data_IF_946766537136
#
_entry.id   IF_946766537136
#
_cell.length_a   1.000
_cell.length_b   1.000
_cell.length_c   1.000
_cell.angle_alpha   90.00
_cell.angle_beta   90.00
_cell.angle_gamma   90.00
#
_symmetry.space_group_name_H-M   'P 1'
#
loop_
_entity.id
_entity.type
_entity.pdbx_description
1 polymer ?
#
# COMPACT_ATOMS: atom_id res chain seq x y z
N UNK A 1 -1.89 4.68 11.31
CA UNK A 1 -2.37 3.52 11.38
C UNK A 1 -2.83 2.96 9.98
N UNK A 2 -4.05 3.96 9.09
CA UNK A 2 -4.47 3.49 8.04
C UNK A 2 -3.19 2.92 6.93
N UNK A 3 -2.19 3.89 6.73
CA UNK A 3 -1.05 4.07 6.05
C UNK A 3 -0.55 3.13 6.12
N UNK A 4 0.18 2.62 7.34
CA UNK A 4 1.17 1.25 8.03
C UNK A 4 0.18 0.22 7.08
N UNK A 5 -1.43 -0.10 7.39
CA UNK A 5 -1.69 -1.33 7.48
C UNK A 5 -1.75 -1.25 5.28
N UNK A 6 -2.02 -0.27 4.79
CA UNK A 6 -1.86 -0.12 3.87
C UNK A 6 -0.49 -0.55 3.01
N UNK A 7 0.58 -0.14 3.81
CA UNK A 7 2.01 -0.28 2.94
C UNK A 7 2.32 -2.01 3.94
N UNK A 8 1.64 -2.50 4.56
CA UNK A 8 2.21 -4.29 4.81
C UNK A 8 1.30 -5.20 4.00
N UNK A 9 -0.46 -4.44 3.52
CA UNK A 9 -0.47 -5.26 1.64
C UNK A 9 0.04 -4.42 0.82
N UNK A 10 0.46 -3.63 1.03
CA UNK A 10 1.40 -3.31 -0.58
C UNK A 10 2.72 -4.40 -0.71
N UNK A 11 3.70 -4.51 0.76
CA UNK A 11 4.44 -5.50 0.50
C UNK A 11 4.21 -6.54 0.21
N UNK A 12 3.00 -7.36 0.11
CA UNK A 12 2.57 -8.65 0.14
C UNK A 12 2.16 -8.62 -1.21
N UNK A 13 1.59 -7.52 -1.73
CA UNK A 13 1.39 -7.51 -3.29
C UNK A 13 2.78 -7.33 -4.18
N UNK A 14 3.47 -6.66 -3.42
CA UNK A 14 5.11 -6.01 -4.56
C UNK A 14 6.25 -6.40 -3.29
N UNK A 15 6.83 -7.52 -3.08
CA UNK A 15 7.92 -7.90 -2.56
C UNK A 15 8.79 -6.57 -2.68
N UNK A 16 9.27 -6.14 -3.43
CA UNK A 16 10.28 -4.67 -4.00
C UNK A 16 9.75 -3.17 -3.68
N UNK A 17 8.67 -3.28 -2.88
CA UNK A 17 8.88 -2.32 -2.26
C UNK A 17 8.65 -1.75 -1.14
N UNK A 18 10.89 -1.75 -1.50
CA UNK A 18 11.46 -1.50 -0.02
C UNK A 18 11.34 0.06 0.22
N UNK A 19 10.14 1.56 -0.20
CA UNK A 19 10.02 2.54 0.64
C UNK A 19 8.68 2.01 1.50
N UNK A 20 7.59 0.99 1.07
CA UNK A 20 6.61 1.14 2.19
C UNK A 20 7.41 -0.17 2.84
N UNK A 21 8.29 -1.11 2.77
CA UNK A 21 9.18 -1.84 3.84
C UNK A 21 9.89 -1.02 4.81
N UNK A 22 10.62 -0.19 4.28
CA UNK A 22 10.88 0.95 5.42
C UNK A 22 10.11 1.61 6.25
N UNK A 23 8.85 2.17 5.92
CA UNK A 23 7.95 2.70 7.01
C UNK A 23 7.82 1.58 8.37
N UNK A 24 6.90 0.27 7.80
CA UNK A 24 6.44 -0.55 8.69
C UNK A 24 7.34 -1.69 9.02
N UNK A 25 8.77 -1.61 8.91
CA UNK A 25 9.82 -2.86 9.35
C UNK A 25 9.73 -2.76 10.67
N UNK A 26 9.69 -1.40 11.25
CA UNK A 26 9.46 -1.54 13.05
C UNK A 26 8.60 -1.01 13.54
N UNK A 27 7.16 -0.61 12.93
CA UNK A 27 6.19 0.02 12.93
C UNK A 27 4.73 -1.85 12.98
N UNK A 28 4.22 -2.26 14.24
CA UNK A 28 4.59 -1.78 15.55
C UNK A 28 6.27 -1.74 15.95
N UNK A 29 6.73 -1.19 17.06
CA UNK A 29 8.25 -1.34 17.31
C UNK A 29 8.67 -2.93 17.50
N UNK A 30 9.18 -3.31 16.76
CA UNK A 30 10.43 -4.44 16.74
C UNK A 30 11.94 -4.80 17.02
N UNK A 31 12.26 -3.69 17.85
CA UNK A 31 13.53 -3.39 18.28
C UNK A 31 14.48 -3.46 16.99
N UNK A 32 13.98 -3.08 15.54
CA UNK A 32 14.45 -2.82 14.23
C UNK A 32 15.15 -1.14 13.96
N UNK A 33 16.17 -0.86 14.71
CA UNK A 33 16.58 0.99 14.34
C UNK A 33 16.92 1.12 13.65
N UNK A 34 17.05 2.37 12.78
CA UNK A 34 17.14 3.10 11.65
C UNK A 34 19.02 2.04 10.97
N UNK A 35 19.62 2.45 11.73
CA UNK A 35 21.06 1.62 11.39
C UNK A 35 20.78 0.81 10.77
N UNK A 36 20.05 -1.12 11.21
CA UNK A 36 19.91 -1.95 10.78
C UNK A 36 19.27 -1.94 9.70
N UNK A 37 18.06 -1.47 9.35
CA UNK A 37 17.25 -0.68 8.36
C UNK A 37 18.37 0.01 6.87
N UNK A 38 18.62 1.18 6.90
CA UNK A 38 20.18 1.09 6.15
C UNK A 38 21.13 0.25 5.81
N UNK A 39 21.72 -0.35 6.83
CA UNK A 39 22.74 -1.57 6.08
C UNK A 39 22.01 -2.48 5.38
N UNK A 40 20.83 -2.74 5.56
CA UNK A 40 19.43 -4.10 4.82
C UNK A 40 19.23 -3.10 3.29
N UNK A 41 19.31 -2.22 3.84
CA UNK A 41 18.86 -1.12 2.55
C UNK A 41 20.58 -1.35 1.57
N UNK A 42 21.28 -0.78 1.81
CA UNK A 42 22.96 -1.11 1.29
C UNK A 42 23.43 -2.46 0.38
N UNK A 43 22.80 -3.55 1.37
CA UNK A 43 23.34 -5.28 1.25
C UNK A 43 22.13 -4.90 -0.25
N UNK A 44 21.20 -4.61 -0.05
CA UNK A 44 20.08 -4.75 -1.11
C UNK A 44 20.84 -4.47 -2.60
N UNK A 45 21.12 -2.98 -2.51
CA UNK A 45 21.68 -2.30 -3.47
C UNK A 45 23.10 -2.98 -3.95
N UNK A 46 23.66 -3.48 -3.24
CA UNK A 46 25.04 -3.91 -3.54
C UNK A 46 24.40 -5.32 -4.22
N UNK A 47 23.90 -6.05 -3.96
CA UNK A 47 23.15 -6.96 -4.52
C UNK A 47 22.36 -7.38 -6.27
N UNK A 48 21.74 -6.23 -6.23
CA UNK A 48 20.50 -5.73 -6.77
C UNK A 48 19.14 -6.89 -6.52
N UNK A 49 19.06 -6.98 -5.02
CA UNK A 49 18.02 -7.22 -4.93
C UNK A 49 16.62 -6.87 -3.82
N UNK A 50 15.74 -7.10 -3.63
CA UNK A 50 14.95 -6.41 -2.36
C UNK A 50 15.39 -6.36 -1.15
N UNK A 51 15.04 -5.21 -0.29
CA UNK A 51 15.06 -5.26 1.23
C UNK A 51 14.83 -6.82 1.45
N UNK A 52 13.19 -7.31 1.59
CA UNK A 52 12.67 -8.20 1.59
C UNK A 52 13.46 -9.67 1.86
N UNK A 53 14.49 -9.64 0.23
CA UNK A 53 15.20 -11.28 0.24
C UNK A 53 16.77 -11.04 1.18
N UNK A 54 17.17 -9.99 1.17
CA UNK A 54 17.74 -9.58 2.42
C UNK A 54 17.47 -9.65 4.03
N UNK A 55 16.17 -9.17 3.81
CA UNK A 55 15.95 -10.11 5.44
C UNK A 55 15.30 -11.55 5.43
N UNK A 56 15.21 -12.29 4.50
CA UNK A 56 14.66 -13.58 4.34
C UNK A 56 16.51 -14.40 5.03
N UNK A 57 17.12 -13.92 4.36
CA UNK A 57 18.79 -14.29 4.20
C UNK A 57 19.52 -13.94 5.82
N UNK A 58 18.92 -13.23 6.57
CA UNK A 58 19.81 -12.31 7.21
C UNK A 58 20.77 -12.62 8.11
N UNK A 59 20.60 -13.84 8.52
CA UNK A 59 22.07 -14.76 9.00
C UNK A 59 22.89 -15.30 8.30
N UNK A 60 22.79 -14.88 7.03
CA UNK A 60 24.62 -14.80 5.73
C UNK A 60 25.39 -13.52 5.52
N UNK A 61 24.54 -12.42 6.57
CA UNK A 61 25.05 -11.31 6.81
C UNK A 61 25.94 -11.07 8.19
N UNK A 62 27.23 -10.88 8.19
CA UNK A 62 27.39 -10.50 9.44
C UNK A 62 26.97 -9.01 10.19
N UNK A 63 27.13 -8.31 9.07
CA UNK A 63 26.72 -6.87 9.61
C UNK A 63 25.33 -7.07 10.18
N UNK A 64 24.18 -7.70 10.26
CA UNK A 64 23.03 -8.00 10.40
C UNK A 64 23.10 -8.99 11.72
N UNK A 65 23.93 -10.09 12.27
CA UNK A 65 24.20 -10.40 13.39
C UNK A 65 23.82 -10.47 14.89
N UNK A 66 23.55 -8.98 15.10
CA UNK A 66 22.82 -8.51 16.06
C UNK A 66 21.00 -8.54 16.01
N UNK A 67 20.76 -8.19 14.77
CA UNK A 67 19.43 -7.94 14.18
C UNK A 67 18.44 -9.30 13.78
N UNK A 68 19.31 -10.22 13.71
CA UNK A 68 18.84 -12.06 13.13
C UNK A 68 17.52 -11.86 13.53
N UNK A 69 17.60 -12.07 14.71
CA UNK A 69 15.93 -12.55 15.96
C UNK A 69 14.73 -11.70 15.83
N UNK A 70 15.11 -9.88 15.83
CA UNK A 70 13.93 -9.53 15.30
C UNK A 70 13.65 -9.28 13.91
N UNK A 71 14.56 -9.48 12.82
CA UNK A 71 14.10 -9.44 11.64
C UNK A 71 14.26 -11.08 11.27
N UNK A 72 13.89 -12.64 11.95
CA UNK A 72 13.49 -13.51 11.41
C UNK A 72 12.13 -13.61 11.80
N UNK A 73 11.53 -12.75 12.86
CA UNK A 73 10.35 -12.53 13.56
C UNK A 73 9.63 -11.55 12.57
N UNK A 74 9.98 -10.44 11.83
CA UNK A 74 9.39 -9.82 10.81
C UNK A 74 9.18 -10.45 9.42
N UNK A 75 9.66 -11.35 9.01
CA UNK A 75 9.99 -12.23 8.19
C UNK A 75 8.88 -13.41 7.93
N UNK A 76 8.53 -13.65 9.06
CA UNK A 76 7.85 -14.93 9.73
C UNK A 76 6.08 -14.35 9.57
N UNK A 77 6.00 -12.77 10.16
CA UNK A 77 4.78 -12.46 10.29
C UNK A 77 4.37 -12.15 8.43
N UNK A 78 5.42 -11.58 7.71
CA UNK A 78 5.16 -11.51 6.15
C UNK A 78 4.46 -12.80 5.55
N UNK A 79 5.62 -14.03 5.93
CA UNK A 79 4.90 -15.32 4.91
C UNK A 79 3.67 -15.46 5.75
N UNK A 80 2.81 -15.60 7.07
CA UNK A 80 2.27 -15.64 7.35
C UNK A 80 0.59 -14.61 6.97
N UNK A 81 1.54 -13.35 6.32
CA UNK A 81 0.34 -12.15 5.64
C UNK A 81 -0.20 -13.04 4.41
N UNK A 82 1.44 -13.47 3.34
CA UNK A 82 1.14 -14.28 2.25
C UNK A 82 0.19 -15.51 2.22
N UNK A 83 0.36 -16.45 2.63
CA UNK A 83 -0.58 -17.42 3.08
C UNK A 83 -1.67 -17.27 3.36
N UNK A 84 -2.58 -16.11 4.54
CA UNK A 84 -3.86 -15.19 4.59
C UNK A 84 -4.02 -14.64 3.27
N UNK A 85 -3.33 -14.43 2.35
CA UNK A 85 -4.04 -13.86 1.48
C UNK A 85 -3.94 -14.68 0.17
N UNK A 86 -3.03 -15.73 0.29
CA UNK A 86 -3.62 -16.83 -0.60
C UNK A 86 -5.06 -18.14 -0.10
N UNK A 87 -5.22 -17.83 0.95
CA UNK A 87 -6.57 -18.94 1.79
C UNK A 87 -7.56 -18.07 2.11
N UNK A 88 -7.45 -17.00 2.20
CA UNK A 88 -9.14 -15.99 2.93
C UNK A 88 -9.33 -14.80 1.76
N UNK A 89 -10.52 -14.53 2.27
CA UNK A 89 -11.02 -13.15 1.63
C UNK A 89 -10.07 -11.97 1.35
N UNK A 90 -10.46 -11.16 0.40
CA UNK A 90 -9.30 -10.00 0.90
C UNK A 90 -9.92 -9.11 2.32
N UNK A 91 -10.65 -9.27 2.81
CA UNK A 91 -11.35 -8.66 4.01
C UNK A 91 -11.15 -9.53 5.05
N UNK A 92 -11.09 -10.92 4.67
CA UNK A 92 -10.13 -11.87 6.06
C UNK A 92 -8.59 -11.42 6.10
N UNK A 93 -8.40 -10.82 4.79
CA UNK A 93 -7.03 -10.81 5.00
C UNK A 93 -6.28 -9.77 5.31
N UNK A 94 -7.34 -8.28 4.90
CA UNK A 94 -7.08 -7.08 5.94
C UNK A 94 -7.18 -7.21 7.06
N UNK A 95 -7.98 -8.09 7.67
CA UNK A 95 -8.18 -8.07 9.42
C UNK A 95 -7.18 -9.08 10.02
N UNK A 96 -6.43 -9.96 9.03
CA UNK A 96 -5.15 -10.97 9.64
C UNK A 96 -4.07 -9.77 9.50
N UNK A 97 -4.24 -9.17 8.77
CA UNK A 97 -2.69 -7.64 8.79
C UNK A 97 -3.00 -6.80 10.04
N UNK A 98 -3.77 -6.35 10.33
CA UNK A 98 -3.92 -6.00 12.00
C UNK A 98 -3.71 -6.80 12.78
N UNK A 99 -4.53 -7.94 12.60
CA UNK A 99 -3.76 -8.83 14.04
C UNK A 99 -2.46 -9.59 14.06
N UNK A 100 -1.92 -9.98 12.92
CA UNK A 100 -0.60 -10.37 12.82
C UNK A 100 0.55 -9.95 13.16
N UNK A 101 0.56 -8.10 12.38
CA UNK A 101 1.87 -7.66 12.88
C UNK A 101 1.56 -7.09 14.09
N UNK A 102 0.29 -7.01 14.93
CA UNK A 102 0.06 -6.60 16.37
C UNK A 102 0.34 -5.08 16.42
N UNK A 103 -0.65 -4.68 15.23
CA UNK A 103 -0.92 -3.58 15.30
C UNK A 103 -1.85 -3.53 16.22
N UNK A 104 -3.23 -4.02 15.96
CA UNK A 104 -4.54 -3.79 17.36
C UNK A 104 -3.62 -3.63 18.70
N UNK A 105 -2.76 -4.65 19.04
CA UNK A 105 -2.23 -4.76 20.28
C UNK A 105 -1.67 -3.61 21.05
N UNK A 106 -1.03 -3.19 19.75
CA UNK A 106 -0.07 -2.21 19.99
C UNK A 106 -1.17 -0.73 20.76
N UNK A 107 -2.27 -0.31 19.86
CA UNK A 107 -3.28 0.54 19.98
C UNK A 107 -4.17 0.63 21.24
N UNK A 108 -4.57 -1.00 21.36
CA UNK A 108 -5.24 -1.27 22.71
C UNK A 108 -4.15 -1.25 24.05
N UNK A 109 -2.87 -1.64 23.88
CA UNK A 109 -2.50 -1.23 25.16
C UNK A 109 -1.86 0.06 25.03
N UNK A 110 -1.77 1.24 24.28
CA UNK A 110 -1.96 2.24 24.03
C UNK A 110 -3.19 3.50 25.16
N UNK A 111 -4.64 2.49 24.59
CA UNK A 111 -5.81 3.40 24.73
C UNK A 111 -5.52 2.79 26.85
N UNK A 112 -4.93 1.76 26.81
CA UNK A 112 -5.12 1.06 28.40
C UNK A 112 -4.16 2.04 29.31
N UNK A 113 -3.07 2.83 28.33
CA UNK A 113 -2.48 4.31 29.44
C UNK A 113 -3.23 5.35 28.87
N UNK A 114 -3.89 5.46 28.87
CA UNK A 114 -5.05 6.81 28.47
C UNK A 114 -4.70 7.73 27.14
N UNK A 115 -4.09 7.20 26.43
CA UNK A 115 -3.53 7.96 25.07
C UNK A 115 -5.17 8.44 24.47
N UNK A 116 -5.39 9.25 24.29
CA UNK A 116 -6.81 9.70 24.03
C UNK A 116 -7.60 9.40 22.63
N UNK A 117 -6.33 9.31 21.49
CA UNK A 117 -6.56 8.84 19.89
C UNK A 117 -6.24 7.68 20.06
N UNK A 118 -6.17 6.62 21.00
CA UNK A 118 -6.00 5.43 20.22
C UNK A 118 -7.57 4.50 19.67
N UNK A 119 -8.56 5.19 20.89
CA UNK A 119 -9.54 4.62 20.30
C UNK A 119 -10.46 4.99 19.24
N UNK A 120 -10.12 6.07 18.77
CA UNK A 120 -10.40 6.87 17.01
C UNK A 120 -9.54 6.01 15.91
N UNK A 121 -8.33 5.57 16.80
CA UNK A 121 -7.28 4.99 15.57
C UNK A 121 -7.72 3.19 15.27
N UNK A 122 -8.53 2.61 16.34
CA UNK A 122 -8.83 1.34 16.38
C UNK A 122 -9.76 1.42 15.94
N UNK A 123 -10.71 2.80 15.63
CA UNK A 123 -12.06 2.68 15.09
C UNK A 123 -11.78 2.72 13.44
N UNK A 124 -10.72 3.80 13.49
CA UNK A 124 -10.20 3.55 11.73
C UNK A 124 -9.74 2.02 11.70
N UNK A 125 -9.12 1.56 11.93
CA UNK A 125 -8.32 0.37 11.40
C UNK A 125 -9.71 -0.50 11.27
N UNK A 126 -11.26 -0.41 12.04
CA UNK A 126 -12.38 -1.02 11.74
C UNK A 126 -12.74 -0.81 10.41
N UNK A 127 -13.04 0.78 10.16
CA UNK A 127 -13.29 1.30 9.03
C UNK A 127 -12.99 0.53 7.71
N UNK A 128 -11.56 0.68 7.91
CA UNK A 128 -10.67 0.12 6.94
C UNK A 128 -11.01 -0.87 6.75
N UNK A 129 -11.18 -1.88 7.39
CA UNK A 129 -11.33 -3.64 6.93
C UNK A 129 -12.99 -3.63 6.27
N UNK A 130 -13.78 -2.79 6.67
CA UNK A 130 -14.79 -2.54 6.29
C UNK A 130 -15.36 -1.53 4.92
N UNK A 131 -14.12 -0.99 4.67
CA UNK A 131 -13.86 -0.03 2.82
C UNK A 131 -13.43 -1.33 2.31
N UNK A 132 -12.21 -2.49 2.80
CA UNK A 132 -11.79 -3.41 2.06
C UNK A 132 -13.16 -4.79 1.25
N UNK A 133 -13.86 -4.57 2.73
CA UNK A 133 -15.13 -5.32 2.01
C UNK A 133 -16.20 -4.73 0.89
N UNK A 134 -16.11 -3.82 1.38
CA UNK A 134 -17.06 -2.57 0.42
C UNK A 134 -16.95 -2.88 -0.67
N UNK A 135 -15.29 -2.62 -0.95
CA UNK A 135 -14.39 -2.86 -2.36
C UNK A 135 -15.01 -4.27 -3.01
N UNK A 136 -14.86 -5.75 -2.32
CA UNK A 136 -14.98 -6.76 -2.73
C UNK A 136 -16.21 -7.09 -2.67
N UNK A 137 -17.49 -6.53 -2.63
CA UNK A 137 -19.08 -6.62 -2.80
C UNK A 137 -19.09 -5.56 -3.99
N UNK A 138 -18.79 -4.97 -4.11
CA UNK A 138 -18.53 -3.77 -5.30
C UNK A 138 -17.98 -4.67 -6.64
N UNK A 139 -16.55 -5.69 -6.50
CA UNK A 139 -16.38 -5.97 -7.88
C UNK A 139 -16.25 -7.54 -7.71
N UNK A 140 -16.55 -8.14 -6.56
CA UNK A 140 -17.29 -9.73 -6.58
C UNK A 140 -16.04 -10.27 -7.04
N UNK A 141 -16.03 -11.14 -7.89
CA UNK A 141 -14.32 -12.41 -8.39
C UNK A 141 -13.86 -11.61 -9.23
N UNK A 142 -13.73 -10.31 -9.25
CA UNK A 142 -12.69 -8.98 -9.86
C UNK A 142 -11.80 -8.79 -8.99
N UNK A 143 -12.54 -8.86 -7.56
CA UNK A 143 -11.59 -8.08 -6.20
C UNK A 143 -10.41 -8.83 -6.09
N UNK A 144 -9.34 -7.43 -6.46
CA UNK A 144 -7.96 -8.39 -6.14
C UNK A 144 -7.22 -7.31 -5.18
N UNK A 145 -5.94 -7.65 -4.42
CA UNK A 145 -5.29 -6.58 -3.36
C UNK A 145 -4.85 -5.86 -4.30
N UNK A 146 -4.35 -6.12 -5.31
CA UNK A 146 -3.52 -4.98 -6.72
C UNK A 146 -4.53 -3.72 -6.92
N UNK A 147 -5.96 -4.42 -7.04
CA UNK A 147 -6.64 -3.36 -7.98
C UNK A 147 -7.46 -2.57 -6.44
N UNK A 148 -7.97 -3.25 -5.22
CA UNK A 148 -8.13 -2.36 -4.05
C UNK A 148 -6.57 -1.23 -3.70
N UNK A 149 -5.53 -1.48 -3.87
CA UNK A 149 -4.19 -0.70 -3.46
C UNK A 149 -4.73 0.23 -4.52
N UNK A 150 -4.49 0.48 -5.88
CA UNK A 150 -4.60 1.10 -7.22
C UNK A 150 -5.59 2.14 -6.58
N UNK A 151 -7.37 1.34 -6.04
CA UNK A 151 -8.10 2.65 -5.91
C UNK A 151 -8.01 3.70 -5.01
N UNK A 152 -7.16 2.93 -3.69
CA UNK A 152 -6.65 4.02 -2.82
C UNK A 152 -6.00 5.16 -3.29
N UNK A 153 -5.08 4.55 -4.00
CA UNK A 153 -3.72 5.52 -4.77
C UNK A 153 -4.31 6.55 -5.25
N UNK A 154 -5.39 6.26 -6.00
CA UNK A 154 -6.65 7.37 -6.90
C UNK A 154 -6.78 8.65 -5.98
N UNK A 155 -7.73 7.32 -4.66
CA UNK A 155 -8.17 8.93 -3.78
C UNK A 155 -7.77 9.54 -2.84
N UNK A 156 -6.29 8.99 -2.43
CA UNK A 156 -5.33 9.39 -1.76
C UNK A 156 -4.29 10.64 -2.63
N UNK A 157 -4.60 10.88 -4.07
CA UNK A 157 -3.44 11.81 -4.51
C UNK A 157 -4.64 13.05 -4.97
N UNK A 158 -5.95 12.68 -4.87
CA UNK A 158 -7.40 13.67 -4.99
C UNK A 158 -6.88 14.69 -3.49
N UNK A 159 -6.91 13.72 -2.02
CA UNK A 159 -7.23 14.45 -0.79
C UNK A 159 -5.55 15.01 -0.57
N UNK A 160 -4.73 15.20 -1.20
CA UNK A 160 -3.30 15.75 -0.98
C UNK A 160 -3.28 16.64 -1.81
N UNK A 161 -4.17 16.76 -2.89
CA UNK A 161 -4.35 18.37 -3.69
C UNK A 161 -4.83 19.72 -3.11
N UNK A 162 -3.31 20.93 -3.23
CA UNK A 162 -3.90 21.58 -2.29
C UNK A 162 -4.58 22.85 -3.88
N UNK A 163 -5.24 23.61 -3.81
CA UNK A 163 -5.51 24.61 -4.69
C UNK A 163 -4.86 25.75 -4.44
N UNK A 164 -4.57 25.81 -3.48
CA UNK A 164 -3.94 27.44 -3.52
C UNK A 164 -2.18 27.45 -3.37
N UNK A 165 -1.74 26.03 -3.83
CA UNK A 165 -0.17 26.25 -3.84
C UNK A 165 0.04 26.57 -5.53
N UNK A 166 0.96 27.41 -5.64
CA UNK A 166 1.58 27.60 -6.84
C UNK A 166 2.66 26.39 -7.25
N UNK A 167 1.87 25.86 -7.91
CA UNK A 167 2.64 24.54 -8.42
C UNK A 167 2.20 23.87 -9.65
N UNK A 168 2.66 22.66 -10.79
CA UNK A 168 1.93 22.21 -11.57
C UNK A 168 1.63 20.41 -11.25
N UNK A 169 0.67 20.71 -11.33
CA UNK A 169 -0.05 19.54 -10.84
C UNK A 169 -0.20 17.89 -12.10
N UNK A 170 1.03 17.11 -12.21
CA UNK A 170 0.41 15.80 -12.35
C UNK A 170 0.01 14.43 -11.94
N UNK A 171 -1.28 13.92 -13.07
CA UNK A 171 -2.24 13.48 -12.39
C UNK A 171 -2.95 12.49 -13.37
N UNK A 172 -3.50 11.44 -13.11
CA UNK A 172 -4.04 11.20 -14.11
C UNK A 172 -5.75 11.11 -14.36
N UNK A 173 -6.22 11.46 -15.42
CA UNK A 173 -7.64 11.70 -15.95
C UNK A 173 -8.20 11.39 -14.91
N UNK A 174 -8.46 10.00 -14.59
CA UNK A 174 -8.70 9.25 -13.66
C UNK A 174 -9.18 9.80 -11.91
N UNK A 175 -7.71 9.97 -11.77
CA UNK A 175 -7.67 11.15 -10.75
C UNK A 175 -8.22 12.58 -10.68
N UNK A 176 -8.29 13.24 -11.74
CA UNK A 176 -8.63 14.36 -12.03
C UNK A 176 -10.86 14.32 -12.04
N UNK A 177 -10.71 13.62 -12.07
CA UNK A 177 -12.67 13.51 -12.20
C UNK A 177 -13.17 14.19 -10.87
N UNK A 178 -13.69 15.43 -11.14
CA UNK A 178 -14.43 15.97 -10.08
C UNK A 178 -13.32 16.77 -9.45
N UNK A 179 -12.18 17.58 -10.15
CA UNK A 179 -11.48 18.90 -9.80
C UNK A 179 -11.45 19.76 -11.08
N UNK A 180 -11.49 21.06 -11.09
CA UNK A 180 -11.53 21.85 -11.87
C UNK A 180 -10.34 22.48 -12.12
N UNK A 181 -9.24 23.02 -13.06
CA UNK A 181 -8.31 23.72 -13.47
C UNK A 181 -8.38 24.73 -14.41
N UNK A 182 -7.73 26.03 -13.83
CA UNK A 182 -8.11 26.92 -15.46
C UNK A 182 -7.19 26.58 -15.84
N UNK A 183 -5.68 25.57 -16.24
CA UNK A 183 -5.28 25.55 -17.71
C UNK A 183 -5.15 23.92 -17.13
N UNK A 184 -5.55 23.48 -18.45
CA UNK A 184 -5.23 21.88 -18.57
C UNK A 184 -4.45 21.04 -19.35
N UNK A 185 -3.41 20.51 -19.47
CA UNK A 185 -2.62 20.15 -20.53
C UNK A 185 -3.35 18.37 -20.50
N UNK A 186 -3.87 17.68 -21.30
CA UNK A 186 -3.65 16.22 -21.64
C UNK A 186 -2.72 16.16 -22.88
N UNK A 187 -1.70 15.03 -22.20
CA UNK A 187 -0.36 14.70 -22.57
C UNK A 187 -0.91 12.89 -22.91
N UNK A 188 -0.15 12.54 -24.19
CA UNK A 188 -0.76 10.94 -24.68
C UNK A 188 -1.54 10.98 -25.24
N UNK A 189 -2.37 11.57 -26.01
CA UNK A 189 -3.71 11.61 -26.94
C UNK A 189 -2.86 11.04 -27.99
N UNK A 190 -3.04 9.70 -27.93
CA UNK A 190 -2.37 8.60 -29.40
C UNK A 190 -2.79 7.24 -29.27
N UNK A 191 -2.98 6.91 -30.01
CA UNK A 191 -3.35 5.02 -29.87
C UNK A 191 -2.58 4.30 -29.24
N UNK A 192 -2.83 3.35 -28.34
CA UNK A 192 -1.90 2.82 -27.25
C UNK A 192 -1.30 3.25 -26.30
N UNK A 193 -1.87 4.41 -25.83
CA UNK A 193 -1.53 5.29 -24.88
C UNK A 193 -2.68 5.52 -24.32
N UNK A 194 -3.68 6.50 -25.21
CA UNK A 194 -4.72 6.63 -24.60
C UNK A 194 -5.70 6.66 -25.99
N UNK A 195 -6.80 6.11 -26.47
CA UNK A 195 -7.44 5.51 -25.84
C UNK A 195 -6.15 3.81 -25.80
N UNK A 196 -5.81 2.97 -23.84
CA UNK A 196 -4.95 2.12 -24.21
C UNK A 196 -5.04 0.85 -25.23
N UNK A 197 -3.76 0.42 -25.44
CA UNK A 197 -4.27 -1.05 -26.35
C UNK A 197 -5.23 -2.13 -25.61
N UNK A 198 -5.02 -2.08 -24.42
CA UNK A 198 -6.32 -3.09 -24.32
C UNK A 198 -7.65 -2.88 -24.20
N UNK A 199 -7.57 -1.26 -24.22
CA UNK A 199 -9.26 -1.00 -24.38
C UNK A 199 -9.74 -1.16 -25.45
N UNK A 200 -9.02 -1.53 -26.75
CA UNK A 200 -9.35 -1.29 -27.86
C UNK A 200 -10.22 -2.79 -28.46
N UNK A 201 -10.17 -3.89 -27.19
CA UNK A 201 -10.70 -5.03 -27.64
C UNK A 201 -11.98 -5.34 -26.89
N UNK A 202 -12.48 -4.31 -26.02
CA UNK A 202 -13.49 -3.91 -25.60
C UNK A 202 -14.82 -3.04 -26.11
N UNK A 203 -15.62 -3.01 -26.85
CA UNK A 203 -16.29 -1.94 -27.04
C UNK A 203 -17.02 -0.79 -25.60
N UNK A 204 -17.45 -1.62 -24.67
CA UNK A 204 -17.54 -1.34 -23.35
C UNK A 204 -15.99 -0.22 -22.51
N UNK A 205 -15.45 -0.81 -22.40
CA UNK A 205 -13.51 0.15 -22.15
C UNK A 205 -13.67 0.75 -22.90
N UNK A 206 -13.58 0.71 -24.32
CA UNK A 206 -13.62 2.11 -25.06
C UNK A 206 -14.27 3.17 -24.91
N UNK A 207 -15.84 2.88 -24.58
CA UNK A 207 -16.56 3.80 -24.63
C UNK A 207 -15.96 4.19 -22.63
N UNK A 208 -15.67 3.78 -22.11
CA UNK A 208 -14.91 4.26 -20.79
C UNK A 208 -14.17 5.67 -21.22
N UNK A 209 -12.81 5.01 -21.61
CA UNK A 209 -12.00 5.65 -22.01
C UNK A 209 -12.41 7.27 -22.99
N UNK A 210 -13.42 6.98 -23.82
CA UNK A 210 -14.14 8.34 -24.29
C UNK A 210 -14.47 9.17 -23.52
N UNK A 211 -15.41 8.87 -22.18
CA UNK A 211 -16.28 9.30 -21.47
C UNK A 211 -15.04 9.56 -20.19
N UNK A 212 -13.60 8.82 -19.94
CA UNK A 212 -12.41 9.87 -19.27
C UNK A 212 -12.36 11.22 -20.21
N UNK A 213 -12.00 10.81 -21.70
CA UNK A 213 -10.94 11.81 -22.49
C UNK A 213 -12.12 13.05 -22.29
N UNK A 214 -13.51 13.06 -22.07
CA UNK A 214 -14.59 14.24 -21.73
C UNK A 214 -14.67 14.75 -20.94
N UNK A 215 -14.46 14.08 -19.74
CA UNK A 215 -13.77 14.67 -18.45
C UNK A 215 -12.49 15.98 -18.02
N UNK A 216 -11.72 14.98 -18.95
CA UNK A 216 -10.71 15.77 -18.71
C UNK A 216 -10.66 17.11 -19.80
#
# INVERSE_FOLDING_TARGET
>A
EVKDIHSYMSIVANPRDDIRLRRIINEPARKIGATTVEVIADLAAQQGVSMLDVISQADQYAKLSRAIAPLYKFWDIYQKLQESLETKTLDEFAADVIELTGYRAMLEADAAKGHEDAADRLQNLGQLVNNVKSYCDQHGEEASLEGYLEDIALISDIDSYNESADQVVLMTIHSAKGLEFPYVFLIGMEEGVFPSEMSKYSEADLEEERRLAYVG
#
